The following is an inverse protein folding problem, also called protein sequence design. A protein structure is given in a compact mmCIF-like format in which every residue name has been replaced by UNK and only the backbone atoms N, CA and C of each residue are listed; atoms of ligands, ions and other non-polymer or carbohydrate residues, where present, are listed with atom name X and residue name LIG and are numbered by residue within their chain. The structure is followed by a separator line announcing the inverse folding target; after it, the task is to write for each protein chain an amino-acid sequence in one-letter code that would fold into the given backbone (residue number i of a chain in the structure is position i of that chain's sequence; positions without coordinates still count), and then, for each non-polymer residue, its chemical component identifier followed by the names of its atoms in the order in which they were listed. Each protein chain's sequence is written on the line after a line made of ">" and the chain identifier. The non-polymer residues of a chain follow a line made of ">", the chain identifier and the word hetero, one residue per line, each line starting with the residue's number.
data_IF_390299193535
#
_entry.id   IF_390299193535
#
_cell.length_a   1.000
_cell.length_b   1.000
_cell.length_c   1.000
_cell.angle_alpha   90.00
_cell.angle_beta   90.00
_cell.angle_gamma   90.00
#
_symmetry.space_group_name_H-M   'P 1'
#
loop_
_entity.id
_entity.type
_entity.pdbx_description
1 polymer ?
#
# COMPACT_ATOMS: atom_id res chain seq x y z
N UNK A 1 -18.72 -31.06 -40.57
CA UNK A 1 -19.66 -31.65 -39.61
C UNK A 1 -19.77 -30.69 -38.63
N UNK A 2 -21.15 -30.86 -37.92
CA UNK A 2 -21.95 -30.51 -36.92
C UNK A 2 -21.39 -29.22 -36.09
N UNK A 3 -22.23 -28.07 -36.17
CA UNK A 3 -23.14 -27.56 -34.89
C UNK A 3 -23.57 -26.49 -35.14
N UNK A 4 -25.04 -26.82 -35.42
CA UNK A 4 -25.65 -25.47 -34.57
C UNK A 4 -27.42 -26.31 -34.11
N UNK A 5 -27.66 -26.42 -32.99
CA UNK A 5 -29.17 -26.44 -33.00
C UNK A 5 -29.35 -25.64 -31.60
N UNK A 6 -29.74 -24.52 -30.93
CA UNK A 6 -30.27 -24.07 -29.26
C UNK A 6 -31.62 -23.76 -29.69
N UNK A 7 -32.48 -25.08 -29.25
CA UNK A 7 -34.16 -24.15 -28.77
C UNK A 7 -33.98 -25.50 -27.51
N UNK A 8 -35.11 -24.57 -26.45
CA UNK A 8 -35.37 -23.44 -25.86
C UNK A 8 -36.60 -24.17 -24.79
N UNK A 9 -36.53 -23.09 -23.91
CA UNK A 9 -38.04 -23.07 -22.84
C UNK A 9 -38.05 -23.85 -21.29
N UNK A 10 -38.03 -23.21 -20.37
CA UNK A 10 -38.93 -23.18 -19.90
C UNK A 10 -39.30 -24.17 -18.96
N UNK A 11 -39.33 -23.86 -16.74
CA UNK A 11 -40.55 -23.63 -16.94
C UNK A 11 -40.50 -23.79 -14.92
N UNK A 12 -40.74 -22.97 -13.79
CA UNK A 12 -41.67 -22.46 -12.99
C UNK A 12 -41.03 -24.17 -11.68
N UNK A 13 -41.82 -24.06 -10.20
CA UNK A 13 -41.99 -22.55 -9.36
C UNK A 13 -42.53 -23.69 -8.47
N UNK A 14 -41.56 -22.76 -6.59
CA UNK A 14 -42.63 -23.38 -5.24
C UNK A 14 -41.47 -23.92 -4.77
N UNK A 15 -41.35 -22.93 -3.45
CA UNK A 15 -42.19 -23.25 -2.13
C UNK A 15 -41.97 -24.53 -1.50
N UNK A 16 -41.40 -24.56 -0.04
CA UNK A 16 -41.99 -23.73 1.42
C UNK A 16 -41.36 -24.43 2.35
N UNK A 17 -40.72 -23.69 3.12
CA UNK A 17 -40.91 -23.93 4.78
C UNK A 17 -40.53 -25.64 5.45
N UNK A 18 -39.64 -25.21 6.61
CA UNK A 18 -40.12 -25.59 8.25
C UNK A 18 -39.43 -26.51 8.85
N UNK A 19 -38.54 -26.54 9.40
CA UNK A 19 -38.72 -26.44 11.10
C UNK A 19 -38.71 -28.54 11.60
N UNK A 20 -37.82 -29.15 12.41
CA UNK A 20 -37.96 -29.57 13.38
C UNK A 20 -37.19 -29.36 14.46
N UNK A 21 -37.83 -29.82 15.49
CA UNK A 21 -37.59 -29.55 17.22
C UNK A 21 -37.78 -31.27 17.57
N UNK A 22 -36.28 -31.70 18.41
CA UNK A 22 -36.56 -32.52 19.61
C UNK A 22 -35.97 -32.40 20.79
N UNK A 23 -36.55 -32.43 21.45
CA UNK A 23 -36.18 -32.15 22.88
C UNK A 23 -36.12 -33.65 23.41
N UNK A 24 -34.83 -33.96 24.53
CA UNK A 24 -35.02 -34.61 25.73
C UNK A 24 -34.33 -34.51 26.65
N UNK A 25 -35.17 -34.70 27.77
CA UNK A 25 -35.16 -33.91 29.61
C UNK A 25 -33.91 -35.12 29.84
N UNK A 26 -33.53 -34.51 31.07
CA UNK A 26 -32.49 -35.23 32.14
C UNK A 26 -32.53 -34.45 33.48
N UNK A 27 -33.33 -34.50 34.28
CA UNK A 27 -33.09 -34.06 35.64
C UNK A 27 -32.42 -34.25 36.44
N UNK A 28 -31.86 -33.87 37.00
CA UNK A 28 -31.43 -34.11 38.62
C UNK A 28 -30.58 -32.81 39.32
N UNK A 29 -31.40 -32.61 40.54
CA UNK A 29 -31.05 -31.40 41.22
C UNK A 29 -30.18 -31.99 42.80
N UNK A 30 -28.89 -31.89 43.14
CA UNK A 30 -28.12 -32.03 43.94
C UNK A 30 -27.27 -30.86 44.81
N UNK A 31 -27.95 -29.98 46.06
CA UNK A 31 -27.14 -28.76 46.39
C UNK A 31 -26.30 -29.47 47.33
N UNK A 32 -24.85 -29.00 47.60
CA UNK A 32 -24.02 -29.08 48.63
C UNK A 32 -22.84 -27.76 48.67
N UNK A 33 -23.47 -26.93 49.58
CA UNK A 33 -22.57 -25.76 49.97
C UNK A 33 -21.15 -26.08 50.74
N UNK A 34 -20.61 -25.08 50.07
CA UNK A 34 -19.03 -24.21 50.52
C UNK A 34 -18.17 -25.24 50.75
N UNK A 35 -17.10 -24.74 50.65
CA UNK A 35 -16.07 -23.59 51.82
C UNK A 35 -15.63 -22.75 50.34
N UNK A 36 -15.59 -21.06 50.81
CA UNK A 36 -14.81 -20.28 50.24
C UNK A 36 -13.41 -20.29 50.43
N UNK A 37 -12.99 -20.19 49.44
CA UNK A 37 -11.17 -20.03 49.66
C UNK A 37 -11.11 -18.67 49.75
N UNK A 38 -10.14 -18.13 50.59
CA UNK A 38 -9.62 -17.16 50.91
C UNK A 38 -8.73 -16.56 49.30
N UNK A 39 -9.27 -15.77 48.84
CA UNK A 39 -8.68 -15.26 47.44
C UNK A 39 -7.09 -14.36 47.77
N UNK A 40 -6.02 -15.05 47.00
CA UNK A 40 -4.87 -13.92 47.35
C UNK A 40 -5.33 -12.52 47.22
N UNK A 41 -5.18 -11.88 47.82
CA UNK A 41 -4.81 -10.50 47.69
C UNK A 41 -3.90 -10.17 46.91
N UNK A 42 -3.69 -10.67 45.66
CA UNK A 42 -2.98 -9.99 44.54
C UNK A 42 -3.29 -8.62 44.52
N UNK A 43 -1.95 -8.05 44.30
CA UNK A 43 -2.05 -6.71 44.93
C UNK A 43 -2.65 -5.94 43.43
N UNK A 44 -4.11 -4.95 43.69
CA UNK A 44 -4.56 -4.07 43.09
C UNK A 44 -3.39 -3.20 42.11
N UNK A 45 -2.52 -2.73 43.37
CA UNK A 45 -1.60 -1.96 42.99
C UNK A 45 -0.22 -2.53 41.69
N UNK A 46 0.38 -3.57 42.12
CA UNK A 46 1.74 -4.38 41.48
C UNK A 46 0.84 -4.37 39.62
N UNK A 47 -0.81 -4.32 39.59
CA UNK A 47 -1.31 -4.73 38.42
C UNK A 47 -1.16 -3.02 37.59
N UNK A 48 -1.74 -2.25 38.27
CA UNK A 48 -1.79 -0.49 38.24
C UNK A 48 -0.38 -0.03 38.01
N UNK A 49 0.54 -0.99 38.34
CA UNK A 49 2.31 -0.19 38.36
C UNK A 49 2.31 -1.03 37.17
N UNK A 50 2.39 -2.43 36.79
CA UNK A 50 2.53 -2.69 35.24
C UNK A 50 1.83 -2.40 34.54
N UNK A 51 0.40 -1.91 34.76
CA UNK A 51 -0.44 -1.64 33.56
C UNK A 51 0.31 0.11 33.05
N UNK A 52 1.04 0.86 33.86
CA UNK A 52 1.85 2.07 33.67
C UNK A 52 2.96 2.23 32.98
N UNK A 53 3.61 0.84 33.27
CA UNK A 53 5.01 0.28 32.84
C UNK A 53 4.71 0.02 31.17
N UNK A 54 3.75 -1.16 31.00
CA UNK A 54 3.23 -1.39 29.76
C UNK A 54 2.97 -0.95 28.49
N UNK A 55 1.89 0.20 29.17
CA UNK A 55 1.14 0.95 28.14
C UNK A 55 1.39 2.26 28.01
N UNK A 56 1.59 2.80 26.74
CA UNK A 56 1.93 4.31 26.95
C UNK A 56 0.68 4.63 27.15
N UNK A 57 0.42 6.24 27.78
CA UNK A 57 -0.35 7.14 28.20
C UNK A 57 -0.82 7.80 27.03
N UNK A 58 -1.70 6.96 27.04
CA UNK A 58 -3.14 7.78 25.64
C UNK A 58 -2.86 9.05 25.60
N UNK A 59 -2.43 10.16 26.86
CA UNK A 59 -2.49 11.72 26.31
C UNK A 59 -0.52 11.86 25.28
N UNK A 60 0.46 10.97 25.73
CA UNK A 60 1.72 11.34 24.97
C UNK A 60 1.59 10.32 23.31
N UNK A 61 0.41 9.44 23.10
CA UNK A 61 -0.04 9.13 21.73
C UNK A 61 0.01 10.10 20.28
N UNK A 62 0.43 9.45 19.81
CA UNK A 62 0.10 11.02 18.09
C UNK A 62 -1.08 10.99 18.18
N UNK A 63 -1.65 11.88 17.71
CA UNK A 63 -3.24 12.24 17.55
C UNK A 63 -3.49 11.56 16.19
N UNK A 64 -2.93 11.04 15.11
CA UNK A 64 -3.08 10.45 14.40
C UNK A 64 -1.38 9.30 14.40
N UNK A 65 -2.04 7.99 13.69
CA UNK A 65 -1.01 7.35 13.84
C UNK A 65 -0.25 7.28 12.56
N UNK A 66 1.33 7.64 12.71
CA UNK A 66 2.09 7.71 11.80
C UNK A 66 2.35 7.35 10.45
N UNK A 67 2.10 7.30 8.72
CA UNK A 67 1.55 6.88 7.39
C UNK A 67 2.47 5.72 7.57
N UNK A 68 2.12 4.63 6.81
CA UNK A 68 3.03 3.38 6.06
C UNK A 68 4.48 3.77 6.03
N UNK A 69 4.40 4.78 5.00
CA UNK A 69 6.05 5.70 4.43
C UNK A 69 6.86 6.12 5.88
N UNK A 70 6.15 6.95 6.88
CA UNK A 70 6.85 7.40 7.56
C UNK A 70 7.17 6.42 9.01
N UNK A 71 6.59 5.12 8.90
CA UNK A 71 6.98 4.00 9.74
C UNK A 71 7.99 3.05 9.58
N UNK A 72 7.77 2.79 7.97
CA UNK A 72 8.36 1.40 7.29
C UNK A 72 9.64 2.09 6.62
N UNK A 73 9.89 3.63 6.11
CA UNK A 73 10.97 3.97 5.44
C UNK A 73 11.53 5.12 5.84
N UNK A 74 13.09 4.78 5.31
CA UNK A 74 13.71 6.44 5.48
C UNK A 74 14.06 6.98 3.94
N UNK A 75 13.41 8.78 4.07
CA UNK A 75 13.30 9.18 2.80
C UNK A 75 14.68 10.19 2.72
N UNK A 76 15.29 9.76 1.40
CA UNK A 76 16.29 10.43 0.90
C UNK A 76 16.16 11.66 0.31
N UNK A 77 16.44 12.23 -0.18
CA UNK A 77 16.51 13.27 -1.33
C UNK A 77 17.73 13.21 -2.03
N UNK A 78 17.37 13.57 -3.71
CA UNK A 78 18.37 13.73 -4.43
C UNK A 78 17.73 15.17 -5.11
N UNK A 79 18.77 16.36 -4.75
CA UNK A 79 18.52 17.66 -5.18
C UNK A 79 19.01 17.84 -6.67
N UNK A 80 18.73 18.61 -7.13
CA UNK A 80 19.73 18.86 -8.22
C UNK A 80 20.08 17.68 -9.45
N UNK A 81 19.37 16.41 -9.24
CA UNK A 81 19.47 15.46 -10.11
C UNK A 81 19.81 15.30 -11.75
N UNK A 82 21.03 15.62 -12.03
CA UNK A 82 21.59 15.79 -13.08
C UNK A 82 21.12 17.02 -13.97
N UNK A 83 20.28 17.99 -13.40
CA UNK A 83 20.16 19.28 -13.62
C UNK A 83 19.33 20.47 -12.49
N UNK A 84 19.54 21.46 -12.27
CA UNK A 84 19.53 22.35 -11.60
C UNK A 84 17.48 22.38 -11.21
N UNK A 85 16.68 22.26 -10.39
CA UNK A 85 15.50 22.18 -9.62
C UNK A 85 15.17 20.48 -10.36
N UNK A 86 15.99 19.59 -10.53
CA UNK A 86 15.09 18.41 -11.28
C UNK A 86 15.36 17.71 -9.22
N UNK A 87 14.69 17.83 -8.57
CA UNK A 87 14.80 17.29 -7.58
C UNK A 87 13.78 16.19 -7.20
N UNK A 88 14.31 14.70 -7.07
CA UNK A 88 13.86 13.58 -6.47
C UNK A 88 13.83 13.29 -5.15
N UNK A 89 12.89 12.41 -5.21
CA UNK A 89 12.83 11.71 -3.26
C UNK A 89 13.31 9.81 -3.63
N UNK A 90 13.77 9.58 -3.06
CA UNK A 90 13.84 8.04 -2.74
C UNK A 90 13.10 7.66 -1.02
N UNK A 91 12.19 6.87 -1.54
CA UNK A 91 11.87 6.12 0.56
C UNK A 91 12.39 4.96 0.31
N UNK A 92 13.65 4.63 1.07
CA UNK A 92 13.89 3.50 1.25
C UNK A 92 13.88 2.79 2.35
N UNK A 93 12.85 1.27 2.13
CA UNK A 93 12.49 0.36 3.46
C UNK A 93 13.76 -0.53 3.67
N UNK A 94 14.12 -1.08 4.89
CA UNK A 94 15.11 -1.96 5.29
C UNK A 94 15.71 -3.14 4.79
N UNK A 95 14.33 -3.57 4.42
CA UNK A 95 14.30 -4.99 3.16
C UNK A 95 15.30 -4.35 1.63
N UNK A 96 15.32 -3.27 1.36
CA UNK A 96 16.16 -2.73 0.19
C UNK A 96 15.29 -2.08 -0.93
N UNK A 97 13.94 -2.47 -0.31
CA UNK A 97 12.84 -1.76 -1.51
C UNK A 97 12.85 -0.07 -1.42
N UNK A 98 12.82 0.28 -2.73
CA UNK A 98 12.88 1.95 -2.95
C UNK A 98 11.82 2.35 -3.44
N UNK A 99 11.22 3.31 -3.12
CA UNK A 99 10.27 3.87 -3.67
C UNK A 99 10.33 5.36 -4.55
N UNK A 100 10.31 5.72 -5.94
CA UNK A 100 11.14 6.85 -6.00
C UNK A 100 9.73 7.84 -6.69
N UNK A 101 9.86 9.44 -6.49
CA UNK A 101 8.90 10.00 -6.58
C UNK A 101 9.63 11.41 -7.28
N UNK A 102 9.27 12.02 -7.34
CA UNK A 102 9.14 13.88 -7.57
C UNK A 102 9.38 14.43 -5.91
N UNK A 103 10.63 15.02 -5.85
CA UNK A 103 10.56 15.90 -4.29
C UNK A 103 9.80 17.08 -4.16
N UNK A 104 9.05 17.66 -3.21
CA UNK A 104 8.13 19.20 -3.41
C UNK A 104 8.57 19.98 -3.78
N UNK A 105 10.52 20.50 -3.99
CA UNK A 105 10.83 21.49 -4.46
C UNK A 105 11.24 21.21 -6.13
N UNK A 106 10.81 20.34 -6.29
CA UNK A 106 10.77 19.76 -8.20
C UNK A 106 10.64 20.98 -8.57
N UNK A 107 10.69 21.62 -9.67
CA UNK A 107 10.40 22.28 -10.88
C UNK A 107 9.54 22.12 -11.48
N UNK A 108 8.64 21.23 -11.84
CA UNK A 108 7.44 20.86 -12.10
C UNK A 108 6.36 21.19 -11.62
N UNK A 109 6.23 21.49 -10.36
CA UNK A 109 5.45 21.99 -9.44
C UNK A 109 5.16 23.12 -9.04
N UNK A 110 6.12 24.08 -9.94
CA UNK A 110 6.39 25.81 -9.82
C UNK A 110 5.19 25.94 -11.13
N UNK A 111 5.10 25.29 -11.88
CA UNK A 111 4.22 25.45 -13.09
C UNK A 111 2.93 25.58 -12.94
N UNK A 112 1.91 26.97 -13.29
CA UNK A 112 0.96 27.02 -12.53
C UNK A 112 -0.42 26.31 -13.18
N UNK A 113 0.04 25.54 -14.63
CA UNK A 113 -0.65 24.10 -14.25
C UNK A 113 -0.83 23.06 -13.67
N UNK A 114 0.55 23.05 -13.19
CA UNK A 114 1.03 21.59 -12.10
C UNK A 114 1.20 20.11 -13.49
N UNK A 115 1.47 19.65 -13.06
CA UNK A 115 1.57 18.30 -13.75
C UNK A 115 0.16 17.81 -14.83
N UNK A 116 0.51 18.30 -15.88
CA UNK A 116 -0.78 17.64 -17.21
C UNK A 116 -0.91 16.04 -17.41
N UNK A 117 0.64 15.55 -17.64
CA UNK A 117 0.82 14.08 -18.34
C UNK A 117 1.91 13.47 -17.71
N UNK A 118 2.04 11.93 -17.49
CA UNK A 118 3.07 11.17 -17.29
C UNK A 118 2.53 10.02 -18.28
N UNK A 119 4.04 10.20 -19.06
CA UNK A 119 4.39 9.26 -19.91
C UNK A 119 5.69 7.92 -19.36
N UNK A 120 5.18 7.30 -19.36
CA UNK A 120 6.15 5.94 -19.03
C UNK A 120 7.20 5.10 -20.31
N UNK A 121 6.46 5.33 -21.58
CA UNK A 121 7.25 5.09 -22.31
C UNK A 121 8.41 6.26 -23.38
N UNK A 122 9.59 5.17 -22.11
CA UNK A 122 10.90 6.24 -22.40
C UNK A 122 12.02 5.60 -23.86
N UNK A 123 11.99 6.43 -24.85
CA UNK A 123 12.89 6.06 -25.56
C UNK A 123 12.10 4.81 -27.00
N UNK A 124 12.47 3.85 -26.81
CA UNK A 124 11.94 2.73 -27.46
C UNK A 124 11.25 1.68 -26.65
N UNK A 125 11.16 1.87 -25.03
CA UNK A 125 10.38 0.42 -24.39
C UNK A 125 9.73 1.43 -23.56
N UNK A 126 8.50 0.96 -23.37
CA UNK A 126 7.13 1.32 -22.05
C UNK A 126 7.82 0.76 -21.19
N UNK A 127 7.67 1.17 -19.80
CA UNK A 127 7.97 0.75 -18.57
C UNK A 127 6.64 0.01 -18.02
N UNK A 128 5.30 0.30 -18.25
CA UNK A 128 4.20 0.46 -17.99
C UNK A 128 4.29 -1.11 -18.08
N UNK A 129 4.78 -1.88 -19.07
CA UNK A 129 4.48 -3.43 -19.70
C UNK A 129 5.33 -4.13 -18.73
N UNK A 130 5.76 -3.98 -18.36
CA UNK A 130 7.03 -4.39 -17.31
C UNK A 130 6.04 -4.98 -16.31
N UNK A 131 6.19 -6.53 -16.18
CA UNK A 131 5.89 -6.97 -15.30
C UNK A 131 6.69 -8.03 -14.80
N UNK A 132 6.94 -7.72 -13.71
CA UNK A 132 7.62 -8.32 -12.76
C UNK A 132 6.91 -9.96 -12.33
N UNK A 133 7.52 -11.22 -12.20
CA UNK A 133 6.95 -12.22 -11.26
C UNK A 133 7.54 -13.67 -10.63
N UNK A 134 7.19 -14.19 -9.76
CA UNK A 134 7.78 -14.98 -9.20
C UNK A 134 9.11 -14.64 -8.00
N UNK A 135 9.37 -15.56 -7.21
CA UNK A 135 10.91 -15.28 -5.80
C UNK A 135 11.90 -15.21 -6.47
N UNK A 136 11.91 -15.25 -7.87
CA UNK A 136 13.17 -14.63 -8.50
C UNK A 136 13.18 -13.75 -9.65
N UNK A 137 12.37 -12.73 -9.45
CA UNK A 137 11.93 -11.56 -9.89
C UNK A 137 12.11 -11.43 -11.85
N UNK A 138 11.40 -13.00 -12.24
CA UNK A 138 11.16 -12.91 -13.95
C UNK A 138 10.61 -12.10 -14.67
N UNK A 139 11.59 -11.09 -15.24
CA UNK A 139 11.35 -10.63 -16.32
C UNK A 139 11.44 -8.96 -15.49
N UNK A 140 12.31 -8.67 -14.46
CA UNK A 140 12.66 -7.52 -14.14
C UNK A 140 13.96 -6.63 -14.85
N UNK A 141 13.64 -5.61 -14.99
CA UNK A 141 14.37 -5.00 -16.03
C UNK A 141 15.39 -4.19 -15.19
N UNK A 142 16.96 -4.12 -14.96
CA UNK A 142 18.16 -4.07 -14.08
C UNK A 142 18.42 -2.57 -14.72
N UNK A 143 18.13 -1.46 -13.95
CA UNK A 143 18.38 -0.14 -13.69
C UNK A 143 19.39 0.76 -13.30
N UNK A 144 20.59 1.21 -14.50
CA UNK A 144 21.36 2.34 -13.36
C UNK A 144 20.67 3.76 -12.89
N UNK A 145 21.42 4.04 -11.73
CA UNK A 145 20.69 5.25 -11.06
C UNK A 145 20.53 6.59 -12.25
N UNK A 146 20.95 6.68 -12.86
CA UNK A 146 20.96 7.72 -14.16
C UNK A 146 19.39 7.24 -15.35
N UNK A 147 19.14 6.10 -15.17
CA UNK A 147 18.28 5.45 -16.15
C UNK A 147 16.77 6.69 -15.96
N UNK A 148 16.14 6.80 -17.14
CA UNK A 148 15.03 7.49 -17.36
C UNK A 148 14.09 6.50 -17.11
N UNK A 149 13.03 6.81 -16.40
CA UNK A 149 12.00 6.15 -15.71
C UNK A 149 10.87 6.73 -16.58
N UNK A 150 10.09 7.63 -16.08
CA UNK A 150 9.20 8.45 -16.76
C UNK A 150 9.62 9.96 -17.40
N UNK A 151 8.89 10.28 -18.18
CA UNK A 151 8.20 12.20 -18.80
C UNK A 151 7.30 12.46 -17.60
N UNK A 152 7.58 13.16 -16.94
CA UNK A 152 6.47 13.80 -16.64
C UNK A 152 6.02 15.39 -17.65
N UNK A 153 5.14 15.47 -17.63
CA UNK A 153 4.88 17.15 -18.47
C UNK A 153 4.00 18.03 -17.56
N UNK A 154 3.93 19.19 -18.14
CA UNK A 154 3.41 20.64 -17.31
C UNK A 154 2.52 21.28 -19.00
N UNK A 155 2.10 22.10 -18.08
CA UNK A 155 2.14 22.44 -19.84
C UNK A 155 2.75 23.24 -20.84
N UNK A 156 3.84 24.03 -19.95
CA UNK A 156 4.76 24.32 -20.87
C UNK A 156 6.20 23.57 -20.72
N UNK A 157 6.61 22.50 -20.30
CA UNK A 157 7.96 21.77 -19.74
C UNK A 157 7.75 20.43 -19.82
N UNK A 158 8.32 19.36 -20.27
CA UNK A 158 8.82 18.19 -19.90
C UNK A 158 10.25 17.71 -19.10
N UNK A 159 10.57 16.78 -18.24
CA UNK A 159 10.89 16.82 -17.07
C UNK A 159 10.91 15.18 -17.26
N UNK A 160 12.76 14.43 -17.09
CA UNK A 160 12.98 13.22 -17.43
C UNK A 160 13.20 12.89 -15.60
N UNK A 161 12.03 11.92 -15.28
CA UNK A 161 12.56 11.27 -13.71
C UNK A 161 13.76 9.80 -14.01
N UNK A 162 14.34 10.19 -13.07
CA UNK A 162 15.30 9.12 -13.14
C UNK A 162 15.76 8.11 -12.02
N UNK A 163 16.21 7.08 -11.94
CA UNK A 163 16.60 5.79 -11.14
C UNK A 163 16.48 6.43 -9.52
N UNK A 164 17.61 7.09 -9.37
CA UNK A 164 18.69 7.24 -8.44
C UNK A 164 19.20 6.63 -7.72
N UNK A 165 18.83 5.32 -7.86
CA UNK A 165 20.02 4.09 -7.13
C UNK A 165 19.58 2.97 -8.20
N UNK A 166 20.73 2.06 -8.42
CA UNK A 166 21.11 1.02 -8.82
C UNK A 166 19.62 -0.41 -8.07
N UNK A 167 19.47 -1.07 -9.18
CA UNK A 167 18.32 -1.97 -9.17
C UNK A 167 16.98 -2.61 -10.01
N UNK A 168 16.35 -3.11 -9.65
CA UNK A 168 15.40 -4.20 -10.39
C UNK A 168 14.04 -3.31 -10.22
N UNK A 169 13.60 -2.81 -11.54
CA UNK A 169 12.26 -1.86 -11.78
C UNK A 169 11.34 -3.36 -11.39
N UNK A 170 9.98 -3.10 -10.07
CA UNK A 170 9.56 -4.11 -10.08
C UNK A 170 8.08 -3.97 -10.56
N UNK A 171 7.52 -2.25 -10.32
CA UNK A 171 6.23 -1.97 -10.58
C UNK A 171 6.40 -0.60 -11.01
N UNK A 172 5.44 0.49 -11.98
CA UNK A 172 5.21 1.53 -12.26
C UNK A 172 4.08 1.52 -11.65
N UNK A 173 3.76 2.74 -11.51
CA UNK A 173 2.18 3.96 -10.88
C UNK A 173 1.58 3.87 -12.00
N UNK A 174 1.17 2.88 -13.24
CA UNK A 174 0.35 2.77 -13.95
C UNK A 174 -1.04 3.77 -14.01
N UNK A 175 -1.50 4.10 -12.35
CA UNK A 175 -2.46 5.06 -12.61
C UNK A 175 -2.31 6.36 -12.77
N UNK A 176 -1.12 7.07 -12.68
CA UNK A 176 -0.35 7.62 -13.32
C UNK A 176 -0.76 8.28 -14.66
N UNK A 177 -1.21 7.62 -15.41
CA UNK A 177 -1.12 7.31 -17.41
C UNK A 177 -2.54 8.05 -17.27
N UNK A 178 -3.60 7.73 -16.35
CA UNK A 178 -4.97 8.22 -16.23
C UNK A 178 -5.34 9.52 -15.13
N UNK A 179 -4.66 9.62 -14.27
CA UNK A 179 -4.76 10.49 -13.42
C UNK A 179 -3.40 11.43 -13.04
N UNK A 180 -2.72 11.83 -13.89
CA UNK A 180 -1.51 12.72 -13.76
C UNK A 180 -1.53 13.41 -12.34
N UNK A 181 -2.19 14.14 -12.40
CA UNK A 181 -3.23 15.06 -11.03
C UNK A 181 -2.62 14.54 -9.86
N UNK A 182 -2.53 13.41 -9.77
CA UNK A 182 -2.13 12.82 -8.20
C UNK A 182 -0.97 12.84 -7.75
N UNK A 183 0.28 13.44 -8.82
CA UNK A 183 1.40 14.02 -8.11
C UNK A 183 1.29 15.04 -7.86
N UNK A 184 0.21 16.57 -7.79
CA UNK A 184 -0.32 17.44 -7.65
C UNK A 184 -0.78 17.41 -6.31
N UNK A 185 -0.77 16.49 -5.45
CA UNK A 185 -1.97 16.37 -4.04
C UNK A 185 -0.89 16.01 -3.37
N UNK A 186 -0.25 15.79 -3.48
CA UNK A 186 0.40 14.73 -1.98
C UNK A 186 1.38 14.49 -2.24
N UNK A 187 2.87 14.84 -0.79
CA UNK A 187 4.36 14.28 -1.09
C UNK A 187 4.38 12.40 -0.45
N UNK A 188 4.13 12.11 -1.06
CA UNK A 188 4.28 10.53 -1.14
C UNK A 188 3.71 9.53 -2.68
N UNK A 189 3.21 10.12 -3.21
CA UNK A 189 2.73 9.38 -4.73
C UNK A 189 3.77 9.41 -5.47
N UNK A 190 4.30 7.95 -5.60
CA UNK A 190 5.30 7.35 -6.10
C UNK A 190 5.29 7.02 -7.05
N UNK A 191 5.90 6.66 -8.23
CA UNK A 191 6.13 7.23 -9.51
C UNK A 191 6.57 5.34 -9.89
N UNK A 192 6.95 5.03 -8.99
CA UNK A 192 7.37 3.32 -9.22
C UNK A 192 8.05 2.89 -7.94
N UNK A 193 8.58 1.67 -8.12
CA UNK A 193 9.31 0.84 -7.22
C UNK A 193 10.45 0.01 -7.76
N UNK A 194 11.74 -0.25 -6.82
CA UNK A 194 12.79 -0.76 -7.24
C UNK A 194 13.54 -1.93 -6.31
N UNK A 195 13.84 -2.81 -6.83
CA UNK A 195 14.31 -3.40 -5.52
C UNK A 195 16.05 -3.87 -6.36
#
# INVERSE_FOLDING_TARGET
>A
MNEKIVDDTNSRQGADQNNDRTAHSGSCSSSKSSPTQPQPEYSVTEDEELKRLLLPNVHDLPLTPPSAIQSNFVTYFAPDFMKPGHDQYVHRHPNGLCVIGLAPTHVAFKDKGGITDVDFNIGKSDRSGIKVTGKRKKNAQHFESNTALCKVCTSDDSYIVRCCVKGSLLEVNEGLIKKPELLNLSVGISIMSVL
#
